data_IF_941781790117
#
_entry.id   IF_941781790117
#
_cell.length_a   1.000
_cell.length_b   1.000
_cell.length_c   1.000
_cell.angle_alpha   90.00
_cell.angle_beta   90.00
_cell.angle_gamma   90.00
#
_symmetry.space_group_name_H-M   'P 1'
#
loop_
_entity.id
_entity.type
_entity.pdbx_description
1 polymer ?
#
# COMPACT_ATOMS: atom_id res chain seq x y z
N UNK A 1 1.27 33.68 12.75
CA UNK A 1 1.43 34.53 12.12
C UNK A 1 2.31 34.00 11.00
N UNK A 2 1.87 33.67 10.02
CA UNK A 2 2.42 33.71 8.45
C UNK A 2 1.72 34.43 7.52
N UNK A 3 3.06 35.53 6.95
CA UNK A 3 2.31 36.59 5.96
C UNK A 3 2.04 35.49 5.05
N UNK A 4 0.81 35.76 4.58
CA UNK A 4 0.37 35.68 2.61
C UNK A 4 1.41 37.18 2.11
N UNK A 5 1.89 36.35 1.22
CA UNK A 5 2.87 37.05 0.42
C UNK A 5 1.97 37.30 -0.91
N UNK A 6 0.98 37.92 -1.06
CA UNK A 6 0.38 37.94 -2.37
C UNK A 6 0.83 39.22 -2.97
N UNK A 7 2.07 38.81 -3.65
CA UNK A 7 2.30 40.20 -4.42
C UNK A 7 1.33 40.35 -5.49
N UNK A 8 0.89 41.54 -5.60
CA UNK A 8 -0.16 42.05 -6.61
C UNK A 8 1.17 42.30 -8.41
N UNK A 9 1.15 41.61 -9.14
CA UNK A 9 1.83 42.20 -10.10
C UNK A 9 0.57 42.52 -11.27
N UNK A 10 0.45 43.81 -11.31
CA UNK A 10 -0.37 44.60 -12.61
C UNK A 10 -0.20 45.02 -13.94
N UNK A 11 -0.07 44.34 -14.99
CA UNK A 11 -0.13 44.50 -16.00
C UNK A 11 -0.87 46.19 -17.00
N UNK A 12 0.17 46.87 -17.66
CA UNK A 12 -0.39 48.21 -18.47
C UNK A 12 -1.94 47.85 -18.67
N UNK A 13 -2.64 46.80 -18.71
CA UNK A 13 -4.12 47.19 -19.32
C UNK A 13 -5.40 46.02 -18.46
N UNK A 14 -4.89 46.50 -17.28
CA UNK A 14 -6.23 46.51 -15.94
C UNK A 14 -6.78 45.17 -16.33
N UNK A 15 -6.84 43.83 -16.86
CA UNK A 15 -7.28 43.05 -16.90
C UNK A 15 -6.83 41.98 -15.91
N UNK A 16 -7.31 41.58 -14.92
CA UNK A 16 -7.18 40.46 -13.58
C UNK A 16 -7.06 39.22 -14.44
N UNK A 17 -6.16 38.58 -15.13
CA UNK A 17 -6.54 37.22 -15.00
C UNK A 17 -5.25 36.89 -14.99
N UNK A 18 -4.63 36.87 -13.17
CA UNK A 18 -3.60 35.80 -13.10
C UNK A 18 -4.03 34.39 -12.99
N UNK A 19 -3.38 33.94 -14.04
CA UNK A 19 -3.51 32.29 -14.20
C UNK A 19 -2.47 31.78 -13.26
N UNK A 20 -3.34 30.47 -12.19
CA UNK A 20 -2.32 29.70 -11.39
C UNK A 20 -1.33 29.47 -11.69
N UNK A 21 0.11 30.05 -11.21
CA UNK A 21 1.52 29.49 -11.15
C UNK A 21 1.63 27.60 -11.64
N UNK A 22 2.00 27.44 -12.91
CA UNK A 22 2.00 26.06 -12.55
C UNK A 22 3.31 25.41 -11.35
N UNK A 23 2.51 25.05 -10.71
CA UNK A 23 3.37 24.58 -8.94
C UNK A 23 2.65 23.31 -8.63
N UNK A 24 3.35 22.28 -8.09
CA UNK A 24 2.81 21.73 -7.51
C UNK A 24 1.87 21.66 -6.60
N UNK A 25 1.57 22.94 -5.59
CA UNK A 25 1.02 23.12 -4.50
C UNK A 25 -0.65 23.42 -4.98
N UNK A 26 -0.71 23.68 -5.72
CA UNK A 26 -2.08 24.76 -7.30
C UNK A 26 -2.88 22.91 -7.31
N UNK A 27 -1.65 22.06 -8.12
CA UNK A 27 -2.13 21.23 -8.61
C UNK A 27 -2.58 19.89 -7.56
N UNK A 28 -1.98 20.35 -6.34
CA UNK A 28 -2.84 19.51 -5.18
C UNK A 28 -3.76 19.83 -4.36
N UNK A 29 -3.92 21.43 -4.60
CA UNK A 29 -5.39 22.42 -4.39
C UNK A 29 -6.00 21.79 -4.86
N UNK A 30 -6.02 21.71 -6.31
CA UNK A 30 -7.33 21.09 -7.67
C UNK A 30 -7.14 19.93 -7.19
N UNK A 31 -6.47 19.25 -7.03
CA UNK A 31 -6.97 17.63 -6.55
C UNK A 31 -8.00 17.50 -5.70
N UNK A 32 -7.28 18.38 -4.38
CA UNK A 32 -8.31 18.16 -3.00
C UNK A 32 -9.25 18.93 -3.74
N UNK A 33 -9.58 20.33 -4.45
CA UNK A 33 -11.21 20.47 -4.65
C UNK A 33 -12.08 19.66 -5.31
N UNK A 34 -11.73 18.35 -6.03
CA UNK A 34 -12.35 17.80 -6.57
C UNK A 34 -12.54 16.40 -6.07
N UNK A 35 -12.26 16.51 -4.89
CA UNK A 35 -12.18 15.52 -3.82
C UNK A 35 -11.03 13.88 -4.60
N UNK A 36 -10.29 14.23 -5.56
CA UNK A 36 -9.22 13.35 -5.87
C UNK A 36 -7.99 12.86 -4.89
N UNK A 37 -7.55 11.85 -4.56
CA UNK A 37 -6.82 11.89 -3.50
C UNK A 37 -5.83 10.28 -5.03
N UNK A 38 -4.57 10.33 -4.45
CA UNK A 38 -3.41 10.10 -4.99
C UNK A 38 -2.65 9.21 -4.21
N UNK A 39 -2.21 7.83 -3.86
CA UNK A 39 -1.07 7.30 -3.17
C UNK A 39 -0.71 6.01 -4.11
N UNK A 40 0.97 6.02 -3.81
CA UNK A 40 1.85 4.90 -4.12
C UNK A 40 1.52 3.69 -3.11
N UNK A 41 0.91 2.30 -3.56
CA UNK A 41 1.13 0.95 -2.54
C UNK A 41 2.28 0.70 -2.65
N UNK A 42 3.38 0.48 -2.04
CA UNK A 42 4.44 0.07 -1.77
C UNK A 42 4.77 -1.31 -2.25
N UNK A 43 3.64 -2.06 -1.55
CA UNK A 43 3.51 -3.72 -1.63
C UNK A 43 2.63 -3.86 -2.60
N UNK A 44 1.84 -3.56 -3.32
CA UNK A 44 1.24 -4.02 -4.80
C UNK A 44 1.99 -3.18 -5.50
N UNK A 45 2.98 -2.17 -5.63
CA UNK A 45 3.68 -1.57 -6.35
C UNK A 45 2.68 -0.97 -7.45
N UNK A 46 1.63 0.30 -6.88
CA UNK A 46 0.65 -0.03 -8.00
C UNK A 46 0.05 1.63 -7.51
N UNK A 47 -0.47 2.61 -7.98
CA UNK A 47 -1.04 3.89 -7.84
C UNK A 47 -2.10 3.53 -7.26
N UNK A 48 -2.94 3.63 -6.00
CA UNK A 48 -3.97 3.87 -5.47
C UNK A 48 -4.42 5.35 -5.37
N UNK A 49 -5.84 5.79 -6.52
CA UNK A 49 -6.69 6.58 -7.25
C UNK A 49 -7.89 6.54 -6.68
N UNK A 50 -8.43 7.62 -6.20
CA UNK A 50 -9.98 7.72 -5.47
C UNK A 50 -10.45 9.02 -6.15
N UNK A 51 -11.63 9.05 -6.40
CA UNK A 51 -12.66 10.39 -6.90
C UNK A 51 -11.92 10.25 -8.93
N UNK A 52 -11.44 9.75 -9.53
CA UNK A 52 -11.59 8.94 -10.95
C UNK A 52 -12.00 7.88 -11.56
N UNK A 53 -13.12 7.79 -12.30
CA UNK A 53 -13.46 6.38 -12.73
C UNK A 53 -12.72 6.04 -13.75
N UNK A 54 -12.51 4.83 -14.00
CA UNK A 54 -10.96 4.37 -15.06
C UNK A 54 -11.41 2.95 -15.08
N UNK A 55 -11.04 1.99 -16.44
CA UNK A 55 -11.32 0.74 -16.04
C UNK A 55 -9.66 0.65 -15.65
N UNK A 56 -9.87 -0.99 -15.39
CA UNK A 56 -8.95 -1.86 -14.67
C UNK A 56 -7.61 -1.68 -16.03
N UNK A 57 -6.74 -1.46 -14.93
CA UNK A 57 -5.01 -1.42 -16.32
C UNK A 57 -4.92 -0.15 -16.57
N UNK A 58 -5.88 0.93 -16.81
CA UNK A 58 -6.11 2.26 -17.53
C UNK A 58 -5.87 3.09 -16.45
N UNK A 59 -6.19 2.95 -15.29
CA UNK A 59 -6.16 3.55 -13.92
C UNK A 59 -5.30 5.12 -14.25
N UNK A 60 -4.00 4.76 -14.19
CA UNK A 60 -3.20 6.20 -14.18
C UNK A 60 -3.10 7.03 -15.35
N UNK A 61 -3.33 6.36 -17.02
CA UNK A 61 -3.81 7.12 -17.96
C UNK A 61 -5.01 8.14 -17.51
N UNK A 62 -5.71 7.14 -17.02
CA UNK A 62 -7.54 8.11 -16.41
C UNK A 62 -7.39 9.40 -15.72
N UNK A 63 -5.80 8.73 -14.99
CA UNK A 63 -6.01 10.03 -14.22
C UNK A 63 -5.25 10.98 -14.61
N UNK A 64 -3.92 11.33 -15.44
CA UNK A 64 -3.46 11.98 -16.66
C UNK A 64 -4.46 13.10 -16.94
N UNK A 65 -5.07 11.97 -18.02
CA UNK A 65 -6.29 12.65 -18.39
C UNK A 65 -6.65 13.56 -18.13
N UNK A 66 -7.65 13.40 -16.51
CA UNK A 66 -8.55 14.15 -16.25
C UNK A 66 -8.43 14.99 -15.42
N UNK A 67 -7.17 15.09 -15.02
CA UNK A 67 -5.84 16.21 -14.40
C UNK A 67 -5.78 17.06 -15.49
N UNK A 68 -5.62 16.60 -16.67
CA UNK A 68 -5.57 17.45 -17.69
C UNK A 68 -6.21 18.34 -18.38
N UNK A 69 -7.61 17.85 -18.03
CA UNK A 69 -9.08 18.38 -18.42
C UNK A 69 -9.15 19.86 -17.09
N UNK A 70 -9.11 18.67 -15.71
CA UNK A 70 -9.33 19.67 -14.54
C UNK A 70 -8.61 20.95 -14.96
N UNK A 71 -7.06 20.76 -14.74
CA UNK A 71 -6.05 21.62 -15.54
C UNK A 71 -6.49 23.01 -16.15
N UNK A 72 -7.38 22.44 -17.39
CA UNK A 72 -7.66 23.54 -18.46
C UNK A 72 -8.75 24.01 -18.37
N UNK A 73 -9.97 23.32 -17.36
CA UNK A 73 -11.09 24.05 -17.14
C UNK A 73 -11.15 24.93 -15.73
N UNK A 74 -9.42 24.82 -15.10
CA UNK A 74 -9.37 25.42 -13.99
C UNK A 74 -8.33 27.13 -14.36
N UNK A 75 -7.82 27.04 -15.58
CA UNK A 75 -6.53 27.67 -16.07
C UNK A 75 -5.07 27.75 -15.89
N UNK A 76 -4.71 26.38 -15.12
CA UNK A 76 -3.69 25.67 -15.00
C UNK A 76 -3.11 25.28 -16.39
N UNK A 77 -1.54 25.37 -16.41
CA UNK A 77 -1.14 25.14 -17.26
C UNK A 77 -1.07 23.25 -17.21
N UNK A 78 -0.93 22.50 -17.94
CA UNK A 78 -1.95 21.05 -17.76
C UNK A 78 -0.32 20.64 -18.17
N UNK A 79 0.71 21.20 -18.59
CA UNK A 79 2.53 20.55 -18.52
C UNK A 79 2.54 20.32 -16.87
N UNK A 80 1.86 21.21 -15.73
CA UNK A 80 2.17 20.96 -14.10
C UNK A 80 2.22 19.16 -13.79
N UNK A 81 0.73 18.88 -14.59
CA UNK A 81 0.25 17.79 -14.46
C UNK A 81 1.38 16.67 -15.36
N UNK A 82 2.41 16.52 -16.04
CA UNK A 82 3.17 15.24 -16.47
C UNK A 82 4.58 15.78 -15.62
N UNK A 83 4.56 17.14 -15.64
CA UNK A 83 6.31 17.45 -14.53
C UNK A 83 5.94 16.89 -13.01
N UNK A 84 4.48 16.90 -12.12
CA UNK A 84 4.27 16.78 -10.56
C UNK A 84 3.51 15.62 -10.31
N UNK A 85 2.61 15.52 -11.13
CA UNK A 85 1.76 14.34 -10.73
C UNK A 85 2.33 12.70 -10.14
N UNK A 86 3.27 12.88 -11.03
CA UNK A 86 3.73 11.30 -10.31
C UNK A 86 4.90 11.75 -9.11
N UNK A 87 5.49 12.76 -8.73
CA UNK A 87 6.07 13.58 -7.87
C UNK A 87 5.40 13.21 -6.85
N UNK A 88 3.89 13.98 -6.77
CA UNK A 88 2.92 13.86 -6.01
C UNK A 88 2.28 12.28 -5.34
N UNK A 89 1.99 11.31 -6.50
CA UNK A 89 2.02 10.45 -6.36
C UNK A 89 3.31 9.40 -5.25
N UNK A 90 4.21 9.56 -5.67
CA UNK A 90 5.52 8.95 -4.94
C UNK A 90 5.32 9.73 -3.00
N UNK A 91 5.19 11.24 -3.07
CA UNK A 91 5.23 11.45 -1.94
C UNK A 91 4.44 10.97 -0.91
N UNK A 92 3.36 10.30 -1.22
CA UNK A 92 2.20 9.75 -0.57
C UNK A 92 2.17 8.05 -0.81
N UNK A 93 3.23 7.53 -0.20
CA UNK A 93 3.53 6.19 0.18
C UNK A 93 2.91 5.74 0.96
N UNK A 94 1.63 4.58 1.08
CA UNK A 94 0.99 4.00 2.07
C UNK A 94 1.54 2.81 2.00
N UNK A 95 1.13 2.55 3.16
CA UNK A 95 1.18 0.44 3.35
C UNK A 95 0.30 0.07 4.42
N UNK A 96 -0.64 0.08 3.77
CA UNK A 96 -2.10 -0.47 4.43
C UNK A 96 -1.74 -1.41 5.31
N UNK A 97 -0.83 -2.65 4.59
CA UNK A 97 -0.52 -3.59 5.79
C UNK A 97 0.22 -3.32 7.03
N UNK A 98 1.51 -2.17 7.10
CA UNK A 98 2.09 -2.22 8.38
C UNK A 98 0.57 -1.00 9.49
N UNK A 99 -0.05 0.12 8.60
CA UNK A 99 -0.58 0.62 8.85
C UNK A 99 -1.62 -0.45 10.15
N UNK A 100 -2.72 -1.23 9.04
CA UNK A 100 -3.28 -2.14 10.33
C UNK A 100 -2.42 -2.85 11.44
N UNK A 101 -1.50 -3.17 11.07
CA UNK A 101 -0.13 -3.90 12.30
C UNK A 101 0.01 -2.73 13.17
N UNK A 102 0.10 -1.57 13.26
CA UNK A 102 0.15 -0.40 14.01
C UNK A 102 -0.70 -0.40 14.80
N UNK A 103 -2.39 -0.37 14.02
CA UNK A 103 -3.09 -0.03 15.05
C UNK A 103 -4.22 -1.56 15.60
N UNK A 104 -3.44 -2.82 15.54
CA UNK A 104 -4.29 -4.07 15.44
C UNK A 104 -3.56 -3.47 17.66
N UNK A 105 -4.47 -4.00 18.16
CA UNK A 105 -5.02 -4.10 19.77
C UNK A 105 -5.08 -5.65 20.25
N UNK A 106 -4.50 -6.06 21.39
CA UNK A 106 -4.69 -7.04 21.91
C UNK A 106 -6.41 -6.73 22.79
N UNK A 107 -7.52 -7.38 22.12
CA UNK A 107 -8.69 -7.69 22.59
C UNK A 107 -8.99 -8.51 23.63
N UNK A 108 -8.31 -9.33 24.32
CA UNK A 108 -7.86 -10.80 25.26
C UNK A 108 -6.99 -10.66 25.84
N UNK A 109 -7.41 -10.91 27.49
CA UNK A 109 -6.10 -11.12 28.56
C UNK A 109 -5.62 -12.45 27.90
N UNK A 110 -5.85 -13.57 27.13
CA UNK A 110 -5.06 -14.32 26.77
C UNK A 110 -4.24 -14.52 25.58
N UNK A 111 -3.28 -15.56 25.58
CA UNK A 111 -2.42 -14.97 24.85
C UNK A 111 -3.33 -15.61 22.92
N UNK A 112 -3.27 -14.83 21.99
CA UNK A 112 -4.19 -15.62 20.74
C UNK A 112 -3.49 -16.19 20.08
N UNK A 113 -2.34 -16.42 19.94
CA UNK A 113 -1.63 -17.76 19.23
C UNK A 113 -1.63 -19.17 19.75
N UNK A 114 -1.44 -19.09 22.03
CA UNK A 114 -1.69 -20.32 21.91
C UNK A 114 -3.05 -20.58 22.09
N UNK A 115 -4.37 -20.13 22.01
CA UNK A 115 -5.44 -20.57 21.99
C UNK A 115 -5.44 -20.84 20.65
N UNK A 116 -4.95 -20.38 19.44
CA UNK A 116 -5.09 -20.83 18.56
C UNK A 116 -4.65 -22.52 18.03
N UNK A 117 -2.98 -22.86 19.08
CA UNK A 117 -2.48 -23.94 18.64
C UNK A 117 -2.82 -24.68 19.30
N UNK A 118 -4.34 -24.40 20.20
CA UNK A 118 -4.61 -25.05 21.57
C UNK A 118 -6.00 -25.69 20.63
N UNK A 119 -6.61 -25.08 19.60
CA UNK A 119 -7.69 -25.48 19.09
C UNK A 119 -7.13 -26.47 17.55
N UNK A 120 -5.73 -26.63 17.38
CA UNK A 120 -5.03 -27.06 16.14
C UNK A 120 -5.01 -28.92 16.43
N UNK A 121 -5.54 -29.53 15.67
CA UNK A 121 -5.32 -30.82 15.79
C UNK A 121 -4.28 -31.57 15.03
N UNK A 122 -3.24 -31.21 16.15
CA UNK A 122 -1.81 -31.13 15.44
C UNK A 122 -1.55 -32.24 17.02
N UNK A 123 -0.71 -33.24 16.58
CA UNK A 123 0.47 -33.85 17.96
C UNK A 123 1.21 -32.95 18.51
N UNK A 124 2.48 -32.30 18.21
CA UNK A 124 2.70 -31.71 18.90
C UNK A 124 2.53 -30.04 18.99
N UNK A 125 1.74 -29.56 19.70
CA UNK A 125 1.41 -28.44 19.95
C UNK A 125 2.84 -27.70 20.18
N UNK A 126 3.34 -27.74 21.09
CA UNK A 126 4.69 -27.17 21.39
C UNK A 126 5.65 -26.57 20.35
N UNK A 127 5.57 -28.24 19.29
CA UNK A 127 6.60 -27.34 18.22
C UNK A 127 5.97 -26.38 16.75
N UNK A 128 4.82 -26.10 17.40
CA UNK A 128 3.42 -25.60 16.62
C UNK A 128 3.39 -24.56 16.74
N UNK A 129 3.37 -24.06 18.18
CA UNK A 129 3.87 -22.67 18.63
C UNK A 129 4.90 -21.95 18.44
N UNK A 130 6.07 -23.10 18.13
CA UNK A 130 7.31 -22.67 18.02
C UNK A 130 7.14 -21.86 16.63
N UNK A 131 7.18 -22.67 15.83
CA UNK A 131 6.72 -22.66 14.15
C UNK A 131 5.86 -21.19 13.72
N UNK A 132 4.54 -20.96 14.41
CA UNK A 132 3.57 -19.71 14.35
C UNK A 132 4.50 -18.94 14.62
N UNK A 133 5.22 -18.79 16.10
CA UNK A 133 5.55 -17.35 16.33
C UNK A 133 6.34 -17.21 15.58
N UNK A 134 7.16 -17.48 15.22
CA UNK A 134 8.42 -17.50 13.94
C UNK A 134 8.52 -16.80 12.79
N UNK A 135 7.22 -18.14 12.47
CA UNK A 135 6.07 -17.25 11.28
C UNK A 135 5.31 -15.75 11.16
N UNK A 136 5.07 -15.93 11.90
CA UNK A 136 3.93 -14.47 12.69
C UNK A 136 5.18 -13.36 12.41
N UNK A 137 5.80 -13.34 13.50
CA UNK A 137 6.96 -11.98 13.66
C UNK A 137 8.00 -11.96 12.32
N UNK A 138 8.02 -13.25 10.90
CA UNK A 138 8.75 -12.95 10.32
C UNK A 138 7.90 -12.22 9.13
N UNK A 139 6.21 -12.25 9.22
CA UNK A 139 5.50 -11.42 8.38
C UNK A 139 4.96 -10.45 9.00
N UNK A 140 5.51 -10.14 10.26
CA UNK A 140 5.24 -8.69 10.81
C UNK A 140 6.76 -8.29 10.34
N UNK A 141 7.77 -8.39 10.36
CA UNK A 141 8.97 -7.90 10.16
C UNK A 141 8.85 -7.79 8.05
N UNK A 142 8.61 -8.32 7.21
CA UNK A 142 8.62 -8.78 5.95
C UNK A 142 7.96 -7.34 5.31
N UNK A 143 6.50 -7.26 6.44
CA UNK A 143 5.17 -5.94 5.62
C UNK A 143 6.60 -4.70 5.74
N UNK A 144 7.14 -4.20 6.08
CA UNK A 144 7.91 -2.80 5.96
C UNK A 144 9.50 -3.72 5.68
N UNK A 145 9.76 -4.76 5.53
CA UNK A 145 11.56 -4.83 5.40
C UNK A 145 12.19 -4.35 6.57
N UNK A 146 11.20 -4.54 8.06
CA UNK A 146 12.16 -4.81 9.20
C UNK A 146 12.17 -3.29 9.26
N UNK A 147 11.76 -2.71 8.85
CA UNK A 147 12.18 -1.11 8.91
C UNK A 147 11.97 -0.23 10.33
N UNK A 148 10.96 -0.81 11.32
CA UNK A 148 9.98 -0.22 12.10
C UNK A 148 10.12 -1.24 13.27
N UNK A 149 11.25 -2.47 13.22
CA UNK A 149 11.41 -3.03 14.44
C UNK A 149 12.17 -2.23 15.71
N UNK A 150 12.18 -2.72 16.78
CA UNK A 150 12.50 -2.34 17.55
C UNK A 150 14.19 -2.96 17.78
N UNK A 151 14.44 -4.43 17.41
CA UNK A 151 15.07 -4.86 17.46
C UNK A 151 17.03 -4.33 16.48
N UNK A 152 17.80 -3.49 16.94
CA UNK A 152 18.55 -2.79 15.83
C UNK A 152 19.75 -4.04 15.23
N UNK A 153 19.61 -5.29 15.56
CA UNK A 153 20.48 -6.38 15.10
C UNK A 153 20.01 -6.94 13.78
N UNK A 154 18.09 -6.70 13.78
CA UNK A 154 17.37 -7.48 12.90
C UNK A 154 17.89 -7.39 11.21
N UNK A 155 17.90 -8.47 10.93
CA UNK A 155 18.64 -8.32 9.32
C UNK A 155 17.52 -8.94 8.14
N UNK A 156 16.85 -8.11 7.19
CA UNK A 156 16.04 -7.98 6.58
C UNK A 156 16.12 -9.69 6.00
N UNK A 157 16.16 -10.80 6.33
CA UNK A 157 16.22 -12.07 5.85
C UNK A 157 14.82 -12.55 6.66
N UNK A 158 13.89 -13.53 5.80
CA UNK A 158 12.64 -13.80 5.78
C UNK A 158 12.53 -15.37 5.52
N UNK A 159 13.60 -16.50 5.77
CA UNK A 159 13.89 -17.27 5.01
C UNK A 159 12.45 -18.58 5.74
N UNK A 160 12.12 -18.27 7.06
CA UNK A 160 11.22 -19.46 7.28
C UNK A 160 9.87 -19.38 6.25
N UNK A 161 9.54 -21.05 5.88
CA UNK A 161 8.41 -21.16 5.38
C UNK A 161 7.63 -22.04 6.47
N UNK A 162 5.64 -21.38 6.50
CA UNK A 162 5.11 -21.90 7.23
C UNK A 162 4.52 -23.02 6.36
N UNK A 163 5.21 -24.53 6.88
CA UNK A 163 3.96 -25.71 5.83
C UNK A 163 2.61 -26.00 6.69
N UNK A 164 1.96 -26.26 6.34
CA UNK A 164 0.70 -27.20 6.74
C UNK A 164 0.32 -28.51 6.09
N UNK A 165 1.11 -29.70 6.63
CA UNK A 165 0.98 -30.98 6.32
C UNK A 165 -0.44 -31.20 6.56
N UNK A 166 -1.35 -32.24 5.84
CA UNK A 166 -2.27 -33.26 6.56
C UNK A 166 -3.47 -33.67 5.01
N UNK A 167 -4.10 -34.09 5.63
CA UNK A 167 -5.24 -35.00 4.43
C UNK A 167 -6.36 -33.67 3.57
N UNK A 168 -6.69 -34.06 2.26
CA UNK A 168 -6.87 -32.45 2.02
C UNK A 168 -8.73 -32.25 2.42
N UNK A 169 -9.10 -30.86 2.25
CA UNK A 169 -10.49 -30.85 2.94
C UNK A 169 -10.37 -29.86 4.31
N UNK A 170 -8.75 -29.70 4.88
CA UNK A 170 -8.77 -29.08 5.96
C UNK A 170 -8.97 -27.54 5.79
N UNK A 171 -9.18 -26.69 5.06
CA UNK A 171 -9.43 -25.34 5.01
C UNK A 171 -7.88 -25.05 5.04
N UNK A 172 -6.70 -25.40 4.72
CA UNK A 172 -5.63 -24.99 4.82
C UNK A 172 -4.99 -23.82 4.14
N UNK A 173 -5.57 -23.50 2.92
CA UNK A 173 -5.39 -22.47 2.30
C UNK A 173 -6.02 -21.10 2.69
N UNK A 174 -7.69 -21.52 3.22
CA UNK A 174 -8.21 -20.40 3.43
C UNK A 174 -7.97 -19.77 5.05
N UNK A 175 -6.88 -20.66 5.79
CA UNK A 175 -6.65 -20.49 7.24
C UNK A 175 -5.67 -19.17 7.39
N UNK A 176 -4.92 -18.84 6.20
CA UNK A 176 -4.25 -17.61 6.02
C UNK A 176 -5.26 -16.93 6.17
N UNK A 177 -6.23 -16.53 5.28
CA UNK A 177 -7.06 -15.52 4.88
C UNK A 177 -8.38 -15.25 5.92
N UNK A 178 -8.73 -16.41 6.96
CA UNK A 178 -8.99 -15.93 8.37
C UNK A 178 -8.20 -15.18 9.11
N UNK A 179 -7.04 -15.42 9.02
CA UNK A 179 -6.16 -14.38 10.14
C UNK A 179 -5.72 -13.07 9.73
N UNK A 180 -6.38 -12.42 7.96
CA UNK A 180 -6.54 -11.54 8.17
C UNK A 180 -7.54 -10.82 7.57
N UNK A 181 -7.73 -9.57 8.35
CA UNK A 181 -8.93 -8.96 7.67
C UNK A 181 -9.15 -8.59 6.01
N UNK A 182 -10.47 -8.90 5.51
CA UNK A 182 -11.00 -8.41 4.38
C UNK A 182 -10.15 -7.86 3.24
N UNK A 183 -10.15 -6.57 3.97
CA UNK A 183 -9.34 -5.34 2.87
C UNK A 183 -8.01 -5.94 2.40
N UNK A 184 -7.31 -6.74 3.68
CA UNK A 184 -5.65 -6.94 3.16
C UNK A 184 -6.01 -8.07 2.71
N UNK A 185 -6.61 -9.04 2.56
CA UNK A 185 -6.92 -10.25 1.28
C UNK A 185 -6.16 -10.02 0.02
N UNK A 186 -6.26 -8.27 -0.67
CA UNK A 186 -5.23 -8.27 -1.51
C UNK A 186 -3.91 -8.26 -1.38
N UNK A 187 -3.30 -7.87 -0.52
CA UNK A 187 -2.23 -8.53 -0.46
C UNK A 187 -1.51 -10.27 -0.17
N UNK A 188 -2.58 -10.85 0.05
CA UNK A 188 -2.15 -12.01 -0.09
C UNK A 188 -2.84 -12.91 -1.56
N UNK A 189 -1.42 -13.83 -1.88
CA UNK A 189 -1.92 -14.20 -3.20
C UNK A 189 -1.38 -15.84 -2.70
N UNK A 190 -2.43 -16.73 -3.97
CA UNK A 190 -2.43 -17.96 -3.34
C UNK A 190 -2.54 -18.87 -5.17
N UNK A 191 -1.67 -19.97 -4.76
CA UNK A 191 -1.34 -20.70 -5.78
C UNK A 191 -0.17 -20.00 -6.61
N UNK A 192 0.81 -19.82 -6.06
CA UNK A 192 1.96 -18.86 -6.79
C UNK A 192 3.11 -20.08 -7.26
N UNK A 193 3.39 -19.90 -8.19
CA UNK A 193 4.68 -20.58 -8.77
C UNK A 193 5.80 -19.68 -8.86
N UNK A 194 7.08 -19.67 -8.29
CA UNK A 194 8.12 -18.66 -8.38
C UNK A 194 8.89 -19.44 -9.18
N UNK A 195 9.06 -18.84 -10.31
CA UNK A 195 10.40 -19.64 -11.36
C UNK A 195 10.96 -18.18 -11.00
N UNK A 196 12.16 -18.92 -10.60
CA UNK A 196 14.12 -17.62 -10.40
C UNK A 196 14.45 -17.38 -12.02
N UNK A 197 14.23 -18.04 -12.83
CA UNK A 197 14.47 -17.45 -14.05
C UNK A 197 13.52 -16.67 -14.73
N UNK A 198 12.11 -16.50 -14.58
CA UNK A 198 11.46 -15.40 -14.82
C UNK A 198 11.31 -13.95 -14.24
N UNK A 199 11.50 -12.72 -14.94
CA UNK A 199 11.30 -11.43 -14.00
C UNK A 199 9.86 -11.42 -13.69
N UNK A 200 9.08 -11.98 -14.93
CA UNK A 200 7.64 -11.71 -14.15
C UNK A 200 6.77 -12.48 -13.23
N UNK A 201 7.49 -13.63 -12.75
CA UNK A 201 7.67 -14.50 -11.75
C UNK A 201 7.55 -13.96 -10.56
N UNK A 202 9.24 -13.92 -10.48
CA UNK A 202 9.50 -13.13 -9.98
C UNK A 202 8.85 -11.59 -8.91
N UNK A 203 8.35 -10.13 -10.39
CA UNK A 203 7.93 -9.37 -9.39
C UNK A 203 6.09 -9.84 -9.61
N UNK A 204 5.71 -10.93 -9.63
CA UNK A 204 4.57 -10.97 -9.20
C UNK A 204 4.41 -11.83 -7.96
N UNK A 205 5.54 -12.37 -7.34
CA UNK A 205 5.97 -12.78 -6.34
C UNK A 205 6.18 -11.72 -4.77
N UNK A 206 6.82 -10.50 -5.71
CA UNK A 206 7.12 -9.15 -4.80
C UNK A 206 6.20 -8.66 -4.59
N UNK A 207 4.85 -8.48 -5.74
CA UNK A 207 3.86 -7.85 -5.53
C UNK A 207 3.06 -8.17 -4.83
N UNK A 208 3.03 -9.01 -3.33
CA UNK A 208 2.44 -9.39 -2.19
C UNK A 208 3.06 -9.26 -0.84
N UNK A 209 2.68 -9.37 0.00
CA UNK A 209 2.76 -9.34 1.51
C UNK A 209 3.03 -11.09 2.17
N UNK A 210 1.83 -11.99 1.41
CA UNK A 210 2.29 -13.39 2.27
C UNK A 210 2.04 -13.83 0.47
N UNK A 211 2.62 -14.50 -0.20
CA UNK A 211 2.62 -15.62 -1.25
C UNK A 211 2.13 -16.51 -0.43
N UNK A 212 0.85 -17.58 -0.66
CA UNK A 212 0.89 -19.02 -1.11
C UNK A 212 0.99 -19.69 -2.03
#
# INVERSE_FOLDING_TARGET
MARECTTERKNSAGKLVDKPVPARANLQALMSHHGITVSYDELLLKTNIEGVQSMAGNEDNSLIAHMKDLATLNGLNTRVVDEQLDAIIESNVINPVTDWLKFIRRTKLNNPVDELVDLLPVENKAWVKIALYRWLIQCCAAADMARNTPNQEAIGKYESVLVFCGEQGHKKTSFIRYILPKPLHKYTKEGILLDVKDKDSMLHVLKCWIPE
#
